data_IF_252216797826
#
_entry.id   IF_252216797826
#
_cell.length_a   1.000
_cell.length_b   1.000
_cell.length_c   1.000
_cell.angle_alpha   90.00
_cell.angle_beta   90.00
_cell.angle_gamma   90.00
#
_symmetry.space_group_name_H-M   'P 1'
#
loop_
_entity.id
_entity.type
_entity.pdbx_description
1 polymer ?
#
# COMPACT_ATOMS: atom_id res chain seq x y z
N UNK A 1 -5.66 -7.96 -25.71
CA UNK A 1 -6.75 -7.75 -24.89
C UNK A 1 -6.67 -5.90 -25.21
N UNK A 2 -7.76 -5.77 -25.45
CA UNK A 2 -7.70 -3.75 -25.51
C UNK A 2 -8.42 -3.67 -24.32
N UNK A 3 -7.81 -2.57 -23.36
CA UNK A 3 -9.30 -2.12 -22.38
C UNK A 3 -9.16 -0.72 -22.73
N UNK A 4 -10.24 -0.21 -22.69
CA UNK A 4 -11.18 1.14 -22.74
C UNK A 4 -11.29 1.74 -20.88
N UNK A 5 -10.93 2.99 -20.92
CA UNK A 5 -11.25 3.62 -19.90
C UNK A 5 -12.59 4.62 -19.85
N UNK A 6 -13.15 4.32 -18.83
CA UNK A 6 -14.45 4.98 -18.86
C UNK A 6 -14.95 4.82 -17.23
N UNK A 7 -15.89 6.10 -17.36
CA UNK A 7 -16.81 6.05 -16.29
C UNK A 7 -18.14 5.58 -16.18
N UNK A 8 -18.62 5.08 -15.03
CA UNK A 8 -20.36 4.49 -14.81
C UNK A 8 -20.51 5.44 -14.42
N UNK A 9 -21.57 6.54 -15.04
CA UNK A 9 -22.14 7.49 -14.26
C UNK A 9 -23.99 6.74 -14.53
N UNK A 10 -24.42 6.04 -12.65
CA UNK A 10 -25.61 5.73 -12.91
C UNK A 10 -26.06 4.37 -13.94
N UNK A 11 -26.69 4.45 -15.32
CA UNK A 11 -26.39 3.43 -15.91
C UNK A 11 -25.89 3.85 -17.37
N UNK A 12 -25.16 4.66 -17.78
CA UNK A 12 -24.14 5.63 -18.97
C UNK A 12 -22.66 5.28 -18.81
N UNK A 13 -22.34 4.76 -19.62
CA UNK A 13 -20.83 4.85 -19.70
C UNK A 13 -20.40 5.94 -20.36
N UNK A 14 -19.28 6.69 -19.71
CA UNK A 14 -18.77 7.28 -20.54
C UNK A 14 -17.36 7.63 -20.63
N UNK A 15 -17.13 7.31 -21.71
CA UNK A 15 -15.36 7.32 -22.15
C UNK A 15 -14.64 8.05 -22.08
N UNK A 16 -13.30 8.33 -21.05
CA UNK A 16 -12.28 9.17 -21.14
C UNK A 16 -11.49 9.31 -22.01
N UNK A 17 -11.35 8.22 -22.57
CA UNK A 17 -10.53 8.38 -24.01
C UNK A 17 -11.56 8.00 -24.94
N UNK A 18 -10.75 7.74 -26.11
CA UNK A 18 -11.82 7.45 -27.79
C UNK A 18 -12.55 6.46 -27.36
N UNK A 19 -13.72 6.65 -27.71
CA UNK A 19 -14.50 4.88 -27.65
C UNK A 19 -14.27 3.87 -28.36
N UNK A 20 -14.35 2.46 -28.35
CA UNK A 20 -14.15 1.49 -29.07
C UNK A 20 -14.96 1.97 -30.14
N UNK A 21 -14.36 1.92 -31.68
CA UNK A 21 -14.96 1.69 -32.92
C UNK A 21 -15.67 0.56 -33.04
N UNK A 22 -17.13 0.42 -32.76
CA UNK A 22 -17.67 -0.79 -33.08
C UNK A 22 -18.72 -0.19 -33.66
N UNK A 23 -19.65 -1.03 -34.54
CA UNK A 23 -21.21 -0.73 -35.14
C UNK A 23 -21.59 -1.67 -34.47
N UNK A 24 -22.76 -0.85 -34.11
CA UNK A 24 -24.24 -1.02 -33.19
C UNK A 24 -23.84 -1.75 -31.79
N UNK A 25 -25.02 -1.69 -30.89
CA UNK A 25 -24.81 -1.92 -29.63
C UNK A 25 -23.94 -3.68 -29.51
N UNK A 26 -23.24 -3.88 -28.71
CA UNK A 26 -21.98 -4.52 -28.24
C UNK A 26 -22.61 -5.31 -26.51
N UNK A 27 -22.65 -6.38 -26.66
CA UNK A 27 -22.47 -7.04 -25.63
C UNK A 27 -20.94 -7.09 -24.65
N UNK A 28 -20.98 -6.31 -23.75
CA UNK A 28 -19.47 -6.06 -22.55
C UNK A 28 -19.54 -6.54 -21.51
N UNK A 29 -18.42 -7.23 -21.20
CA UNK A 29 -18.14 -7.48 -19.34
C UNK A 29 -17.45 -6.29 -18.60
N UNK A 30 -18.05 -5.64 -18.00
CA UNK A 30 -17.50 -4.50 -17.10
C UNK A 30 -16.69 -4.98 -15.66
N UNK A 31 -15.35 -4.99 -15.62
CA UNK A 31 -14.88 -5.31 -14.75
C UNK A 31 -14.66 -3.98 -14.17
N UNK A 32 -15.17 -3.86 -12.43
CA UNK A 32 -14.96 -2.71 -12.06
C UNK A 32 -13.14 -2.86 -10.85
N UNK A 33 -12.23 -2.09 -11.73
CA UNK A 33 -11.22 -1.52 -11.05
C UNK A 33 -11.50 -1.21 -9.40
N UNK A 34 -11.82 -2.46 -8.32
CA UNK A 34 -11.39 -1.46 -6.94
C UNK A 34 -9.93 -1.37 -7.07
N UNK A 35 -10.53 0.38 -6.96
CA UNK A 35 -8.89 0.93 -6.95
C UNK A 35 -8.53 0.73 -5.48
N UNK A 36 -7.90 -0.52 -4.97
CA UNK A 36 -7.70 -1.12 -3.97
C UNK A 36 -7.65 0.66 -2.89
N UNK A 37 -8.91 0.48 -1.86
CA UNK A 37 -9.12 1.88 -1.69
C UNK A 37 -8.13 2.93 -0.70
N UNK A 38 -7.86 3.60 -1.52
CA UNK A 38 -5.81 4.50 -1.51
C UNK A 38 -6.57 4.73 -0.16
N UNK A 39 -5.79 4.32 0.96
CA UNK A 39 -6.18 3.89 2.28
C UNK A 39 -5.77 5.16 2.55
N UNK A 40 -6.58 6.31 3.18
CA UNK A 40 -7.19 7.48 3.15
C UNK A 40 -6.27 7.51 4.38
N UNK A 41 -4.64 8.62 3.30
CA UNK A 41 -3.81 8.35 4.65
C UNK A 41 -4.10 9.10 6.39
N UNK A 42 -5.27 9.23 6.14
CA UNK A 42 -5.37 10.09 7.53
C UNK A 42 -6.05 9.64 8.93
N UNK A 43 -6.01 7.83 8.75
CA UNK A 43 -5.99 6.95 9.83
C UNK A 43 -5.08 5.68 10.19
N UNK A 44 -4.55 5.24 9.27
CA UNK A 44 -3.36 4.52 9.15
C UNK A 44 -2.41 4.93 10.62
N UNK A 45 -1.61 5.88 9.90
CA UNK A 45 -0.29 6.58 10.77
C UNK A 45 -1.10 6.71 12.60
N UNK A 46 -2.33 7.40 12.82
CA UNK A 46 -3.17 7.55 14.20
C UNK A 46 -2.73 6.32 15.02
N UNK A 47 -3.35 5.53 13.80
CA UNK A 47 -3.82 3.75 14.63
C UNK A 47 -2.35 3.61 14.97
N UNK A 48 -1.09 3.38 13.86
CA UNK A 48 0.32 3.01 14.32
C UNK A 48 0.65 3.65 15.47
N UNK A 49 0.65 4.96 16.20
CA UNK A 49 1.30 5.61 16.66
C UNK A 49 0.43 5.57 17.77
N UNK A 50 -0.32 4.93 18.25
CA UNK A 50 -1.53 4.36 19.67
C UNK A 50 -1.18 3.25 19.83
N UNK A 51 -0.65 1.97 18.89
CA UNK A 51 -0.09 0.94 18.94
C UNK A 51 1.62 1.35 19.56
N UNK A 52 2.13 1.97 18.54
CA UNK A 52 3.47 2.22 19.20
C UNK A 52 3.41 2.81 20.90
N UNK A 53 2.67 3.56 21.05
CA UNK A 53 3.10 4.34 22.34
C UNK A 53 2.59 3.07 23.48
N UNK A 54 1.10 2.12 23.08
CA UNK A 54 1.07 1.04 24.21
C UNK A 54 2.41 0.01 24.41
N UNK A 55 3.03 -0.33 23.09
CA UNK A 55 4.14 -0.70 23.42
C UNK A 55 5.33 -0.55 24.12
N UNK A 56 5.24 1.02 23.70
CA UNK A 56 6.57 1.61 24.77
C UNK A 56 6.22 1.77 26.26
N UNK A 57 4.77 1.69 26.13
CA UNK A 57 4.18 1.39 27.55
C UNK A 57 4.84 0.52 28.34
N UNK A 58 4.56 -0.45 27.89
CA UNK A 58 4.45 -2.26 27.91
C UNK A 58 5.80 -2.06 28.56
N UNK A 59 6.82 -1.74 28.41
CA UNK A 59 8.31 -1.71 27.94
C UNK A 59 8.31 -3.15 27.14
N UNK A 60 7.48 -3.32 26.30
CA UNK A 60 7.34 -4.28 25.47
C UNK A 60 9.12 -4.64 25.03
N UNK A 61 9.96 -3.75 24.32
CA UNK A 61 11.45 -4.30 24.22
C UNK A 61 12.28 -3.74 25.34
N UNK A 62 11.54 -3.65 26.40
CA UNK A 62 12.98 -3.69 27.63
C UNK A 62 13.68 -4.44 27.91
N UNK A 63 13.64 -5.99 27.64
CA UNK A 63 14.56 -6.93 27.88
C UNK A 63 16.19 -6.90 26.83
N UNK A 64 15.84 -5.98 25.46
CA UNK A 64 16.98 -5.08 24.65
C UNK A 64 17.65 -4.14 25.06
N UNK A 65 18.79 -4.81 25.52
CA UNK A 65 20.20 -3.83 25.98
C UNK A 65 20.79 -3.02 25.26
N UNK A 66 20.96 -3.59 24.24
CA UNK A 66 21.65 -2.66 22.82
C UNK A 66 20.99 -3.06 21.62
N UNK A 67 20.20 -2.07 21.67
CA UNK A 67 18.93 -2.08 20.37
C UNK A 67 19.75 -2.40 18.85
N UNK A 68 21.38 -1.86 18.85
CA UNK A 68 21.48 -1.38 17.52
C UNK A 68 22.47 -2.68 17.33
N UNK A 69 22.73 -3.40 18.27
CA UNK A 69 23.55 -5.00 18.58
C UNK A 69 22.37 -5.45 18.15
N UNK A 70 21.43 -5.68 18.99
CA UNK A 70 20.18 -6.38 18.50
C UNK A 70 20.10 -6.53 17.00
N UNK A 71 19.94 -5.12 16.29
CA UNK A 71 19.60 -5.50 14.94
C UNK A 71 20.32 -5.90 14.13
N UNK A 72 21.97 -5.51 14.23
CA UNK A 72 22.49 -6.15 13.81
C UNK A 72 22.33 -7.61 13.50
N UNK A 73 22.51 -7.97 14.87
CA UNK A 73 22.58 -9.87 15.07
C UNK A 73 21.02 -9.95 14.39
N UNK A 74 19.94 -9.47 14.20
CA UNK A 74 18.91 -9.89 13.54
C UNK A 74 18.75 -9.66 12.14
N UNK A 75 20.03 -9.08 11.70
CA UNK A 75 19.63 -8.54 10.40
C UNK A 75 21.03 -9.72 9.61
N UNK A 76 21.71 -10.25 10.50
CA UNK A 76 22.78 -11.12 9.97
C UNK A 76 23.56 -10.06 9.47
N UNK A 77 23.98 -8.90 9.70
CA UNK A 77 24.36 -7.65 9.21
C UNK A 77 25.91 -7.97 9.16
N UNK A 78 26.61 -7.76 7.97
CA UNK A 78 28.09 -7.93 7.69
C UNK A 78 28.71 -7.06 8.41
N UNK A 79 29.79 -7.35 8.86
CA UNK A 79 31.13 -5.84 9.26
C UNK A 79 31.07 -5.37 7.54
N UNK A 80 31.27 -4.39 7.58
CA UNK A 80 32.05 -3.52 6.18
C UNK A 80 33.10 -3.27 6.49
N UNK A 81 34.41 -3.63 5.63
CA UNK A 81 35.39 -2.65 5.87
C UNK A 81 35.28 -1.21 5.68
N UNK A 82 36.03 -0.02 6.55
CA UNK A 82 35.77 1.39 6.42
C UNK A 82 34.79 1.67 7.37
N UNK A 83 33.61 1.16 7.66
CA UNK A 83 32.71 1.36 8.37
C UNK A 83 32.96 1.40 9.87
N UNK A 84 33.60 0.40 10.57
CA UNK A 84 33.27 -0.35 11.94
C UNK A 84 34.63 -0.02 12.39
N UNK A 85 35.37 0.49 12.19
CA UNK A 85 36.90 1.01 12.29
C UNK A 85 36.97 1.74 13.87
#
# INVERSE_FOLDING_TARGET
>A
MRRYKAVLHDNQIEWLEHPPEKPDAAHIYITFMEEADSVSPSNSGRLMAEILAELARRGTFAEIIDPVAWQRDLRAERALPDRDV
#
